data_IF_095347155943
#
_entry.id   IF_095347155943
#
_cell.length_a   1.000
_cell.length_b   1.000
_cell.length_c   1.000
_cell.angle_alpha   90.00
_cell.angle_beta   90.00
_cell.angle_gamma   90.00
#
_symmetry.space_group_name_H-M   'P 1'
#
loop_
_entity.id
_entity.type
_entity.pdbx_description
1 polymer ?
#
# COMPACT_ATOMS: atom_id res chain seq x y z
N UNK A 1 23.34 -16.02 -8.93
CA UNK A 1 23.59 -17.27 -9.51
C UNK A 1 23.15 -17.00 -10.81
N UNK A 2 21.50 -16.47 -11.16
CA UNK A 2 20.59 -16.81 -12.31
C UNK A 2 21.96 -15.45 -13.16
N UNK A 3 21.74 -14.49 -13.41
CA UNK A 3 22.55 -13.71 -14.09
C UNK A 3 23.85 -13.89 -14.73
N UNK A 4 24.66 -15.14 -13.71
CA UNK A 4 25.97 -15.66 -14.60
C UNK A 4 25.63 -16.45 -15.82
N UNK A 5 25.02 -17.44 -15.34
CA UNK A 5 24.44 -18.75 -16.42
C UNK A 5 23.65 -17.72 -17.50
N UNK A 6 22.85 -16.95 -17.23
CA UNK A 6 22.34 -16.12 -18.57
C UNK A 6 23.24 -15.63 -19.46
N UNK A 7 24.02 -14.74 -18.66
CA UNK A 7 25.19 -14.26 -19.73
C UNK A 7 26.23 -15.38 -20.38
N UNK A 8 26.40 -16.64 -19.55
CA UNK A 8 27.56 -17.32 -19.94
C UNK A 8 26.38 -18.23 -21.45
N UNK A 9 25.07 -18.42 -21.34
CA UNK A 9 24.69 -18.80 -22.37
C UNK A 9 23.99 -18.06 -23.54
N UNK A 10 24.36 -16.55 -23.25
CA UNK A 10 24.52 -15.78 -24.43
C UNK A 10 26.02 -15.60 -24.78
N UNK A 11 26.66 -15.76 -24.40
CA UNK A 11 27.79 -15.85 -25.17
C UNK A 11 27.98 -16.94 -25.76
N UNK A 12 28.05 -18.47 -25.55
CA UNK A 12 27.23 -19.42 -26.14
C UNK A 12 26.75 -19.25 -27.13
N UNK A 13 25.87 -19.03 -27.49
CA UNK A 13 24.46 -18.63 -28.54
C UNK A 13 25.26 -17.72 -29.25
N UNK A 14 25.78 -17.08 -29.09
CA UNK A 14 26.77 -15.87 -29.97
C UNK A 14 28.05 -16.17 -30.48
N UNK A 15 28.87 -17.08 -29.63
CA UNK A 15 29.57 -17.76 -30.73
C UNK A 15 29.24 -18.67 -31.70
N UNK A 16 28.58 -19.59 -31.16
CA UNK A 16 27.95 -20.42 -31.73
C UNK A 16 26.83 -19.97 -33.28
N UNK A 17 26.57 -18.67 -33.20
CA UNK A 17 25.25 -18.28 -33.79
C UNK A 17 23.62 -18.98 -33.80
N UNK A 18 23.57 -19.75 -32.55
CA UNK A 18 22.13 -20.03 -32.40
C UNK A 18 21.50 -19.46 -31.92
N UNK A 19 20.15 -19.13 -32.65
CA UNK A 19 18.74 -18.58 -32.86
C UNK A 19 17.66 -19.69 -32.84
N UNK A 20 17.06 -19.90 -32.29
CA UNK A 20 15.50 -20.16 -32.00
C UNK A 20 15.01 -19.51 -33.01
N UNK A 21 14.30 -19.89 -34.18
CA UNK A 21 12.99 -19.16 -34.59
C UNK A 21 14.13 -17.52 -35.34
N UNK A 22 12.76 -16.58 -35.81
CA UNK A 22 13.03 -15.30 -36.19
C UNK A 22 13.69 -14.65 -35.59
N UNK A 23 14.56 -13.57 -35.62
CA UNK A 23 15.40 -12.65 -34.77
C UNK A 23 15.07 -11.19 -34.74
N UNK A 24 14.35 -10.24 -33.95
CA UNK A 24 14.17 -8.88 -34.37
C UNK A 24 12.94 -9.09 -35.22
N UNK A 25 11.53 -9.98 -34.93
CA UNK A 25 10.09 -9.80 -35.41
C UNK A 25 9.40 -9.43 -34.46
N UNK A 26 8.66 -8.79 -34.66
CA UNK A 26 7.49 -7.85 -33.92
C UNK A 26 6.35 -7.88 -34.74
N UNK A 27 5.57 -9.11 -34.55
CA UNK A 27 4.55 -9.69 -35.36
C UNK A 27 3.15 -8.91 -34.57
N UNK A 28 2.10 -8.69 -35.61
CA UNK A 28 1.44 -7.75 -35.18
C UNK A 28 -0.09 -8.15 -36.09
N UNK A 29 -0.78 -9.14 -35.49
CA UNK A 29 -2.24 -8.70 -36.08
C UNK A 29 -3.60 -7.75 -36.73
N UNK A 30 -3.03 -7.60 -37.74
CA UNK A 30 -3.76 -6.04 -37.91
C UNK A 30 -5.62 -6.20 -37.71
N UNK A 31 -6.29 -6.94 -37.73
CA UNK A 31 -7.91 -7.52 -37.35
C UNK A 31 -8.12 -7.19 -35.44
N UNK A 32 -7.36 -7.68 -35.00
CA UNK A 32 -6.96 -7.47 -33.33
C UNK A 32 -6.58 -5.89 -33.64
N UNK A 33 -6.20 -4.81 -34.18
CA UNK A 33 -5.72 -3.57 -33.81
C UNK A 33 -6.86 -2.93 -34.07
N UNK A 34 -8.15 -3.57 -35.01
CA UNK A 34 -9.72 -2.94 -35.25
C UNK A 34 -10.05 -3.07 -33.95
N UNK A 35 -10.41 -4.95 -33.78
CA UNK A 35 -11.27 -4.79 -32.36
C UNK A 35 -10.92 -4.86 -30.95
N UNK A 36 -9.21 -4.85 -30.95
CA UNK A 36 -9.33 -4.27 -29.76
C UNK A 36 -10.17 -3.52 -28.20
N UNK A 37 -10.48 -2.50 -28.81
CA UNK A 37 -11.63 -1.45 -28.32
C UNK A 37 -12.90 -2.53 -28.14
N UNK A 38 -13.66 -3.56 -28.55
CA UNK A 38 -14.66 -4.31 -28.50
C UNK A 38 -14.10 -5.56 -27.47
N UNK A 39 -13.59 -5.33 -27.06
CA UNK A 39 -12.73 -7.07 -26.24
C UNK A 39 -13.03 -6.78 -24.96
N UNK A 40 -13.38 -5.67 -23.99
CA UNK A 40 -13.57 -5.23 -22.98
C UNK A 40 -14.75 -4.76 -22.75
N UNK A 41 -15.33 -5.29 -21.37
CA UNK A 41 -16.45 -4.13 -21.07
C UNK A 41 -16.51 -2.49 -21.68
N UNK A 42 -17.51 -2.00 -21.67
CA UNK A 42 -17.32 -0.46 -21.64
C UNK A 42 -17.27 -0.07 -20.61
N UNK A 43 -16.26 1.07 -21.05
CA UNK A 43 -15.98 1.99 -19.58
C UNK A 43 -17.01 3.05 -18.79
N UNK A 44 -18.44 3.15 -19.71
CA UNK A 44 -19.65 3.42 -19.31
C UNK A 44 -20.35 3.15 -17.94
N UNK A 45 -20.11 1.53 -17.60
CA UNK A 45 -20.73 1.30 -16.64
C UNK A 45 -19.81 1.53 -15.22
N UNK A 46 -18.82 1.98 -15.36
CA UNK A 46 -18.31 2.86 -14.15
C UNK A 46 -18.80 3.84 -13.62
N UNK A 47 -19.71 4.43 -14.94
CA UNK A 47 -20.88 5.55 -14.13
C UNK A 47 -21.57 5.22 -12.59
N UNK A 48 -22.12 3.71 -13.06
CA UNK A 48 -23.32 3.45 -12.04
C UNK A 48 -22.56 3.10 -10.49
N UNK A 49 -21.32 2.72 -10.23
CA UNK A 49 -20.36 2.44 -8.95
C UNK A 49 -20.19 4.20 -8.68
N UNK A 50 -19.92 5.03 -9.40
CA UNK A 50 -19.48 6.25 -9.28
C UNK A 50 -20.48 7.42 -9.29
N UNK A 51 -22.06 7.19 -9.26
CA UNK A 51 -22.95 7.82 -8.75
C UNK A 51 -23.45 7.05 -7.28
N UNK A 52 -23.30 6.09 -7.28
CA UNK A 52 -23.79 5.25 -6.20
C UNK A 52 -22.34 5.70 -5.00
N UNK A 53 -21.09 6.07 -5.25
CA UNK A 53 -20.52 6.48 -4.14
C UNK A 53 -20.39 7.92 -4.17
N UNK A 54 -21.13 8.64 -4.92
CA UNK A 54 -21.69 10.31 -4.95
C UNK A 54 -23.09 10.33 -3.97
N UNK A 55 -24.03 9.09 -4.03
CA UNK A 55 -25.09 9.37 -3.15
C UNK A 55 -24.50 9.04 -1.38
N UNK A 56 -23.84 7.83 -1.48
CA UNK A 56 -22.75 7.44 0.23
C UNK A 56 -22.37 8.82 0.51
N UNK A 57 -21.43 9.37 -0.65
CA UNK A 57 -21.42 11.17 0.42
C UNK A 57 -22.28 12.02 0.69
N UNK A 58 -23.54 11.89 -0.18
CA UNK A 58 -24.51 12.62 0.25
C UNK A 58 -25.24 12.50 1.07
N UNK A 59 -25.56 11.43 1.46
CA UNK A 59 -26.05 10.57 2.82
C UNK A 59 -25.80 10.82 3.83
N UNK A 60 -24.22 10.68 3.62
CA UNK A 60 -23.28 10.55 4.83
C UNK A 60 -23.20 12.33 5.24
N UNK A 61 -23.13 13.36 4.48
CA UNK A 61 -23.16 14.93 4.60
C UNK A 61 -24.67 15.48 5.19
N UNK A 62 -25.84 14.42 4.95
CA UNK A 62 -26.94 14.60 5.22
C UNK A 62 -27.03 14.40 6.81
N UNK A 63 -26.51 12.91 7.25
CA UNK A 63 -26.33 12.58 8.50
C UNK A 63 -25.16 13.10 9.48
N UNK A 64 -24.77 13.72 8.88
CA UNK A 64 -23.23 15.09 9.53
C UNK A 64 -22.20 13.62 9.89
N UNK A 65 -22.05 12.59 9.57
CA UNK A 65 -21.10 11.56 9.59
C UNK A 65 -19.61 11.62 8.55
N UNK A 66 -18.73 12.59 9.55
CA UNK A 66 -17.85 12.61 8.51
C UNK A 66 -17.19 11.52 8.19
N UNK A 67 -16.67 10.59 9.12
CA UNK A 67 -16.21 9.13 8.47
C UNK A 67 -16.92 8.49 7.35
N UNK A 68 -18.06 8.89 7.21
CA UNK A 68 -18.81 8.57 6.27
C UNK A 68 -18.93 9.15 4.99
N UNK A 69 -18.33 10.51 4.96
CA UNK A 69 -17.80 11.00 4.21
C UNK A 69 -16.63 10.62 3.25
N UNK A 70 -16.00 10.28 3.87
CA UNK A 70 -14.36 9.82 3.70
C UNK A 70 -14.86 8.59 2.74
N UNK A 71 -15.47 7.74 3.69
CA UNK A 71 -15.55 6.41 2.99
C UNK A 71 -16.10 6.68 1.37
N UNK A 72 -16.86 7.57 1.18
CA UNK A 72 -17.81 7.67 0.02
C UNK A 72 -16.83 8.53 -0.74
N UNK A 73 -16.20 9.13 -0.43
CA UNK A 73 -15.02 9.61 -1.44
C UNK A 73 -14.23 8.93 -1.65
N UNK A 74 -13.40 8.20 -0.99
CA UNK A 74 -12.41 6.70 -1.31
C UNK A 74 -12.86 5.75 -1.87
N UNK A 75 -14.48 5.49 -2.06
CA UNK A 75 -14.93 4.68 -2.99
C UNK A 75 -15.67 5.27 -4.65
N UNK A 76 -15.12 6.71 -4.66
CA UNK A 76 -15.15 7.44 -5.50
C UNK A 76 -14.08 7.46 -6.35
N UNK A 77 -12.88 7.69 -5.48
CA UNK A 77 -11.43 7.45 -5.88
C UNK A 77 -11.31 6.41 -6.61
N UNK A 78 -11.27 5.08 -5.65
CA UNK A 78 -10.95 3.83 -6.23
C UNK A 78 -11.86 3.78 -7.58
N UNK A 79 -13.28 4.07 -7.49
CA UNK A 79 -13.71 3.52 -8.80
C UNK A 79 -13.51 4.12 -10.09
N UNK A 80 -13.00 5.77 -9.74
CA UNK A 80 -12.27 6.82 -10.78
C UNK A 80 -10.30 5.42 -11.11
N UNK A 81 -10.00 5.57 -9.67
CA UNK A 81 -8.29 4.57 -10.35
C UNK A 81 -8.46 3.05 -10.94
N UNK A 82 -10.29 2.81 -10.82
CA UNK A 82 -10.46 1.06 -12.30
C UNK A 82 -11.00 1.53 -13.07
N UNK A 83 -11.47 2.78 -13.53
CA UNK A 83 -11.99 3.38 -14.54
C UNK A 83 -10.62 3.69 -15.15
N UNK A 84 -9.77 4.47 -14.47
CA UNK A 84 -8.40 4.77 -15.46
C UNK A 84 -7.86 3.76 -16.01
N UNK A 85 -7.65 2.23 -14.77
CA UNK A 85 -6.47 0.98 -15.06
C UNK A 85 -7.56 0.36 -16.30
N UNK A 86 -8.69 0.42 -16.28
CA UNK A 86 -9.90 -0.47 -17.76
C UNK A 86 -9.81 0.39 -19.05
N UNK A 87 -9.00 1.94 -18.80
CA UNK A 87 -8.81 2.56 -20.03
C UNK A 87 -7.54 2.03 -20.37
N UNK A 88 -6.44 2.33 -19.87
CA UNK A 88 -4.94 1.23 -19.92
C UNK A 88 -4.75 0.31 -20.43
N UNK A 89 -6.00 -0.86 -19.64
CA UNK A 89 -6.20 -2.31 -20.18
C UNK A 89 -6.33 -2.01 -21.60
N UNK A 90 -7.67 -1.33 -21.84
CA UNK A 90 -7.79 -1.21 -23.56
C UNK A 90 -7.25 -0.62 -24.51
N UNK A 91 -5.86 -0.26 -24.01
CA UNK A 91 -4.96 0.55 -24.62
C UNK A 91 -3.76 -0.38 -25.09
N UNK A 92 -3.70 -1.36 -24.04
CA UNK A 92 -2.38 -2.01 -24.20
C UNK A 92 -2.80 -3.05 -25.87
N UNK A 93 -1.76 -4.02 -25.95
CA UNK A 93 -1.51 -4.01 -27.29
C UNK A 93 -1.90 -5.82 -27.21
N UNK A 94 -2.47 -6.47 -28.08
CA UNK A 94 -2.81 -7.58 -28.13
C UNK A 94 -1.69 -8.58 -28.84
N UNK A 95 -1.81 -9.69 -28.01
CA UNK A 95 -0.53 -10.48 -28.23
C UNK A 95 -1.12 -11.77 -29.32
N UNK A 96 -0.40 -12.04 -30.14
CA UNK A 96 -0.38 -12.80 -31.63
C UNK A 96 0.27 -13.96 -30.93
N UNK A 97 -0.77 -15.48 -31.04
CA UNK A 97 -0.40 -16.86 -30.26
C UNK A 97 -0.30 -17.56 -31.48
N UNK A 98 -0.79 -16.99 -33.01
CA UNK A 98 -0.86 -18.46 -33.86
C UNK A 98 -1.41 -17.37 -35.31
N UNK A 99 -0.88 -18.05 -36.31
CA UNK A 99 -1.05 -17.26 -37.47
C UNK A 99 -2.59 -17.62 -38.30
N UNK A 100 -3.26 -17.99 -37.28
CA UNK A 100 -4.93 -17.58 -37.31
C UNK A 100 -5.55 -16.97 -36.53
N UNK A 101 -5.80 -15.83 -37.23
CA UNK A 101 -6.51 -14.20 -36.38
C UNK A 101 -7.92 -14.70 -35.99
N UNK A 102 -8.69 -15.73 -35.85
CA UNK A 102 -9.72 -15.61 -34.81
C UNK A 102 -9.61 -16.78 -33.49
N UNK A 103 -8.12 -17.56 -33.60
CA UNK A 103 -7.98 -18.33 -32.28
C UNK A 103 -7.13 -17.33 -31.08
N UNK A 104 -6.06 -15.56 -32.03
CA UNK A 104 -5.84 -14.90 -31.75
C UNK A 104 -7.16 -13.62 -30.63
N UNK A 105 -7.99 -13.35 -31.85
CA UNK A 105 -9.34 -12.58 -31.19
C UNK A 105 -9.63 -13.33 -29.28
N UNK A 106 -10.30 -14.79 -29.89
CA UNK A 106 -11.01 -15.62 -28.84
C UNK A 106 -10.45 -15.44 -27.52
N UNK A 107 -8.66 -15.81 -27.61
CA UNK A 107 -7.45 -15.65 -26.38
C UNK A 107 -7.59 -13.96 -25.77
N UNK A 108 -7.70 -12.73 -26.75
CA UNK A 108 -7.51 -11.49 -26.49
C UNK A 108 -8.64 -11.29 -25.77
N UNK A 109 -9.61 -11.36 -26.05
CA UNK A 109 -11.03 -11.17 -25.96
C UNK A 109 -11.27 -11.96 -24.48
N UNK A 110 -10.87 -12.93 -24.30
CA UNK A 110 -11.04 -13.26 -23.24
C UNK A 110 -10.62 -12.99 -21.80
N UNK A 111 -8.93 -12.41 -22.26
CA UNK A 111 -8.55 -12.03 -21.00
C UNK A 111 -8.51 -10.81 -20.97
N UNK A 112 -8.85 -9.74 -22.12
CA UNK A 112 -9.54 -8.21 -22.12
C UNK A 112 -10.86 -8.16 -21.16
N UNK A 113 -11.81 -9.31 -21.39
CA UNK A 113 -13.26 -9.66 -20.95
C UNK A 113 -12.84 -9.63 -19.03
N UNK A 114 -12.13 -10.92 -18.98
CA UNK A 114 -11.63 -11.10 -17.59
C UNK A 114 -11.02 -9.90 -16.48
N UNK A 115 -10.19 -9.35 -17.40
CA UNK A 115 -9.79 -7.61 -16.24
C UNK A 115 -10.91 -6.95 -16.74
N UNK A 116 -11.68 -6.63 -17.63
CA UNK A 116 -12.30 -5.49 -17.20
C UNK A 116 -13.42 -5.77 -16.84
N UNK A 117 -14.07 -7.01 -16.20
CA UNK A 117 -15.34 -7.78 -15.85
C UNK A 117 -15.00 -7.56 -14.04
N UNK A 118 -13.56 -7.40 -13.52
CA UNK A 118 -12.71 -7.26 -12.42
C UNK A 118 -12.61 -6.04 -11.97
N UNK A 119 -12.49 -5.14 -12.87
CA UNK A 119 -12.26 -4.13 -12.59
C UNK A 119 -13.58 -3.34 -12.07
N UNK A 120 -14.83 -4.01 -12.92
CA UNK A 120 -16.35 -2.70 -12.74
C UNK A 120 -16.69 -3.91 -11.36
N UNK A 121 -16.54 -4.58 -11.38
CA UNK A 121 -16.85 -5.53 -10.42
C UNK A 121 -16.07 -5.09 -8.57
N UNK A 122 -15.04 -4.76 -9.05
CA UNK A 122 -14.32 -4.13 -7.88
C UNK A 122 -14.79 -3.04 -7.60
N UNK A 123 -14.91 -1.92 -8.34
CA UNK A 123 -15.83 -0.07 -8.04
C UNK A 123 -16.79 -0.94 -7.92
N UNK A 124 -17.89 -1.38 -8.34
CA UNK A 124 -19.30 -1.89 -7.75
C UNK A 124 -19.07 -1.97 -6.61
N UNK A 125 -18.30 -3.12 -6.02
CA UNK A 125 -18.10 -4.08 -4.37
C UNK A 125 -17.86 -2.48 -2.99
N UNK A 126 -17.17 -1.63 -4.16
CA UNK A 126 -16.55 -0.84 -3.17
C UNK A 126 -16.93 0.65 -2.91
N UNK A 127 -18.10 0.71 -4.08
CA UNK A 127 -19.31 2.13 -4.11
C UNK A 127 -20.56 1.19 -3.22
N UNK A 128 -20.43 -0.23 -3.36
CA UNK A 128 -21.59 -0.99 -2.42
C UNK A 128 -21.46 -0.87 -0.68
N UNK A 129 -20.26 -1.24 -0.50
CA UNK A 129 -19.99 -1.23 0.69
C UNK A 129 -19.99 -0.05 1.35
N UNK A 130 -19.41 1.15 0.71
CA UNK A 130 -19.15 2.68 1.39
C UNK A 130 -20.74 3.05 1.34
N UNK A 131 -21.72 3.02 0.26
CA UNK A 131 -22.95 2.75 0.45
C UNK A 131 -24.11 2.71 1.79
N UNK A 132 -24.09 0.73 2.00
CA UNK A 132 -23.98 0.11 2.70
C UNK A 132 -23.48 0.51 4.25
N UNK A 133 -22.28 0.76 4.29
CA UNK A 133 -21.56 1.40 5.34
C UNK A 133 -22.75 2.50 6.28
N UNK A 134 -22.56 3.47 5.12
CA UNK A 134 -23.50 4.67 5.66
C UNK A 134 -24.90 4.71 5.79
N UNK A 135 -25.40 3.25 4.71
CA UNK A 135 -26.91 3.35 5.32
C UNK A 135 -27.14 2.62 6.50
N UNK A 136 -26.55 1.79 6.90
CA UNK A 136 -26.71 0.89 8.02
C UNK A 136 -26.11 1.68 9.53
N UNK A 137 -24.95 2.41 9.09
CA UNK A 137 -24.60 3.12 10.52
C UNK A 137 -23.49 2.08 10.94
N UNK A 138 -22.98 0.80 10.07
CA UNK A 138 -22.05 -0.24 10.06
C UNK A 138 -20.71 0.74 10.62
N UNK A 139 -20.80 1.61 9.94
CA UNK A 139 -19.25 2.51 10.30
C UNK A 139 -19.45 3.09 12.02
N UNK A 140 -20.28 3.35 12.53
CA UNK A 140 -20.22 3.56 13.88
C UNK A 140 -20.25 2.23 15.03
N UNK A 141 -20.26 0.54 14.41
CA UNK A 141 -20.08 0.04 15.01
C UNK A 141 -18.56 -0.30 15.60
N UNK A 142 -18.38 -0.84 16.52
CA UNK A 142 -17.22 -1.38 17.26
C UNK A 142 -16.77 -2.81 16.65
N UNK A 143 -17.47 -3.09 15.28
CA UNK A 143 -16.30 -4.30 14.88
C UNK A 143 -16.69 -3.23 13.45
N UNK A 144 -16.64 -2.68 13.40
CA UNK A 144 -16.36 -2.06 11.81
C UNK A 144 -14.63 -2.07 11.61
N UNK A 145 -13.92 -1.50 12.16
CA UNK A 145 -12.48 -2.30 12.08
C UNK A 145 -12.21 -3.73 11.06
N UNK A 146 -12.73 -4.75 11.87
CA UNK A 146 -12.46 -6.20 11.66
C UNK A 146 -12.99 -6.47 10.45
N UNK A 147 -14.34 -5.76 10.16
CA UNK A 147 -15.28 -6.25 8.68
C UNK A 147 -14.70 -4.93 7.63
N UNK A 148 -13.85 -3.84 7.90
CA UNK A 148 -13.05 -3.02 6.89
C UNK A 148 -11.86 -4.01 6.66
N UNK A 149 -11.13 -4.41 7.58
CA UNK A 149 -9.91 -5.16 7.58
C UNK A 149 -10.14 -6.36 6.19
N UNK A 150 -10.87 -7.22 6.74
CA UNK A 150 -11.47 -8.30 5.93
C UNK A 150 -12.19 -7.63 4.23
N UNK A 151 -12.88 -6.89 4.51
CA UNK A 151 -12.89 -6.21 3.32
C UNK A 151 -11.92 -5.79 1.87
N UNK A 152 -10.35 -5.41 2.92
CA UNK A 152 -9.63 -5.03 2.22
C UNK A 152 -8.87 -6.27 1.84
N UNK A 153 -8.87 -7.18 2.70
CA UNK A 153 -7.82 -8.03 2.13
C UNK A 153 -8.55 -9.07 1.35
N UNK A 154 -10.04 -9.14 0.71
CA UNK A 154 -10.72 -9.38 -0.33
C UNK A 154 -10.36 -8.29 -1.59
N UNK A 155 -10.42 -7.54 -1.42
CA UNK A 155 -10.18 -6.31 -2.42
C UNK A 155 -8.32 -6.37 -3.00
N UNK A 156 -7.76 -6.67 -2.10
CA UNK A 156 -6.36 -7.17 -2.59
C UNK A 156 -6.31 -8.55 -2.77
N UNK A 157 -6.48 -9.56 -2.71
CA UNK A 157 -6.39 -10.57 -2.73
C UNK A 157 -6.96 -10.81 -4.13
N UNK A 158 -8.20 -10.38 -4.51
CA UNK A 158 -9.09 -10.46 -6.00
C UNK A 158 -8.04 -10.34 -7.25
N UNK A 159 -7.54 -9.46 -7.18
CA UNK A 159 -6.88 -9.26 -8.27
C UNK A 159 -5.50 -10.31 -8.59
N UNK A 160 -5.00 -10.35 -7.61
CA UNK A 160 -3.90 -11.66 -7.70
C UNK A 160 -4.29 -12.95 -7.69
N UNK A 161 -5.59 -13.21 -7.83
CA UNK A 161 -6.34 -14.36 -7.78
C UNK A 161 -6.87 -14.55 -9.47
N UNK A 162 -7.42 -13.83 -10.03
CA UNK A 162 -7.87 -13.44 -11.20
C UNK A 162 -6.41 -12.97 -12.23
N UNK A 163 -5.60 -12.79 -11.84
CA UNK A 163 -4.08 -12.48 -12.71
C UNK A 163 -3.74 -13.85 -12.57
N UNK A 164 -3.21 -14.62 -11.79
CA UNK A 164 -2.52 -16.21 -11.52
C UNK A 164 -3.73 -17.11 -12.43
N UNK A 165 -4.99 -16.88 -12.34
CA UNK A 165 -5.96 -17.44 -12.78
C UNK A 165 -6.14 -17.22 -14.19
N UNK A 166 -5.59 -15.54 -14.81
CA UNK A 166 -6.11 -15.63 -16.43
C UNK A 166 -4.82 -16.31 -16.89
N UNK A 167 -3.60 -15.67 -16.64
CA UNK A 167 -2.30 -16.16 -16.77
C UNK A 167 -2.04 -18.03 -16.97
N UNK A 168 -2.57 -18.78 -15.87
CA UNK A 168 -2.30 -20.38 -16.04
C UNK A 168 -3.53 -20.58 -17.48
N UNK A 169 -4.30 -20.14 -17.10
CA UNK A 169 -5.89 -20.49 -18.48
C UNK A 169 -5.11 -19.87 -20.07
N UNK A 170 -4.66 -18.75 -19.83
CA UNK A 170 -4.05 -18.24 -21.35
C UNK A 170 -2.80 -18.82 -21.65
N UNK A 171 -1.57 -19.21 -20.62
CA UNK A 171 -0.52 -20.57 -21.31
C UNK A 171 -1.26 -21.85 -21.26
N UNK A 172 -2.68 -22.41 -20.63
CA UNK A 172 -2.38 -23.61 -20.74
C UNK A 172 -3.18 -23.53 -22.30
N UNK A 173 -4.25 -22.80 -22.97
CA UNK A 173 -4.82 -22.69 -23.77
C UNK A 173 -4.03 -22.52 -24.94
N UNK A 174 -3.30 -21.60 -24.93
CA UNK A 174 -2.23 -21.07 -26.17
C UNK A 174 -1.09 -22.42 -26.06
N UNK A 175 -0.71 -23.15 -25.24
CA UNK A 175 -0.09 -24.18 -25.36
C UNK A 175 -0.93 -25.61 -26.37
N UNK A 176 -2.13 -26.22 -25.54
CA UNK A 176 -2.85 -26.43 -26.88
C UNK A 176 -3.31 -26.32 -28.16
N UNK A 177 -3.51 -25.05 -28.63
CA UNK A 177 -3.47 -24.29 -29.75
C UNK A 177 -2.22 -24.91 -30.48
N UNK A 178 -1.07 -24.66 -30.37
CA UNK A 178 0.15 -24.74 -30.64
C UNK A 178 0.86 -26.38 -30.97
N UNK A 179 -0.31 -26.90 -29.97
CA UNK A 179 0.34 -28.36 -30.50
C UNK A 179 -0.97 -28.65 -31.32
N UNK A 180 -2.14 -28.00 -31.71
CA UNK A 180 -3.45 -28.59 -32.49
C UNK A 180 -2.80 -27.72 -33.89
N UNK A 181 -1.76 -26.52 -33.97
CA UNK A 181 -1.62 -26.08 -35.43
C UNK A 181 -0.56 -26.18 -35.99
N UNK A 182 0.38 -26.84 -35.72
CA UNK A 182 1.58 -27.63 -36.34
C UNK A 182 2.43 -26.76 -36.39
N UNK A 183 2.43 -25.38 -36.70
CA UNK A 183 3.23 -24.20 -36.79
C UNK A 183 3.37 -23.05 -35.65
N UNK A 184 4.65 -23.62 -34.71
CA UNK A 184 4.81 -22.87 -33.57
C UNK A 184 5.59 -21.71 -34.13
N UNK A 185 5.26 -20.57 -34.01
CA UNK A 185 6.02 -19.36 -33.65
C UNK A 185 7.32 -19.35 -32.96
N UNK A 186 8.60 -19.45 -33.10
CA UNK A 186 9.71 -19.36 -32.32
C UNK A 186 10.38 -17.92 -32.54
N UNK A 187 10.21 -17.05 -31.72
CA UNK A 187 11.14 -15.66 -32.15
C UNK A 187 12.22 -15.62 -30.55
N UNK A 188 13.11 -15.67 -31.33
CA UNK A 188 14.52 -15.78 -30.33
C UNK A 188 14.63 -13.97 -29.53
N UNK A 189 14.02 -13.69 -28.95
CA UNK A 189 13.66 -12.16 -28.08
C UNK A 189 15.05 -12.56 -27.41
N UNK A 190 16.26 -12.97 -26.95
CA UNK A 190 16.85 -13.43 -25.91
C UNK A 190 17.82 -12.12 -25.70
N UNK A 191 18.02 -11.42 -27.02
CA UNK A 191 18.84 -10.15 -26.97
C UNK A 191 18.24 -8.74 -26.73
N UNK A 192 17.57 -8.93 -26.36
CA UNK A 192 16.21 -7.97 -25.50
C UNK A 192 16.56 -7.69 -24.15
N UNK A 193 16.39 -9.06 -23.84
CA UNK A 193 16.32 -9.72 -22.27
C UNK A 193 17.53 -8.82 -21.64
N UNK A 194 17.90 -8.03 -20.75
CA UNK A 194 19.01 -7.37 -20.16
C UNK A 194 19.48 -8.05 -18.86
N UNK A 195 20.18 -8.88 -18.46
CA UNK A 195 20.59 -9.92 -17.77
C UNK A 195 19.45 -10.52 -17.27
N UNK A 196 18.74 -11.04 -18.53
CA UNK A 196 17.71 -12.14 -18.27
C UNK A 196 16.31 -11.57 -17.65
N UNK A 197 16.20 -10.07 -17.15
CA UNK A 197 15.40 -9.82 -15.99
C UNK A 197 14.49 -8.79 -16.90
N UNK A 198 15.73 -7.75 -17.16
CA UNK A 198 14.92 -5.88 -17.73
C UNK A 198 14.44 -6.26 -19.21
N UNK A 199 13.61 -5.98 -19.66
CA UNK A 199 13.00 -6.62 -21.08
C UNK A 199 13.33 -4.37 -21.81
N UNK A 200 14.38 -4.93 -22.83
CA UNK A 200 14.46 -3.60 -23.53
C UNK A 200 14.76 -3.64 -25.10
N UNK A 201 13.65 -3.45 -25.82
CA UNK A 201 13.44 -3.48 -27.36
C UNK A 201 13.28 -2.47 -27.78
N UNK A 202 13.62 -1.32 -28.61
CA UNK A 202 13.50 -0.21 -29.21
C UNK A 202 12.62 -0.56 -30.07
N UNK A 203 12.37 -1.41 -31.21
CA UNK A 203 11.46 -1.74 -31.99
C UNK A 203 10.30 -1.95 -31.76
N UNK A 204 10.07 -2.66 -30.27
CA UNK A 204 8.48 -3.06 -30.07
C UNK A 204 8.30 -1.72 -29.16
N UNK A 205 7.33 -1.04 -29.59
CA UNK A 205 6.46 0.31 -28.58
C UNK A 205 5.48 0.63 -27.89
N UNK A 206 5.05 -1.20 -27.30
CA UNK A 206 4.29 -1.60 -26.30
C UNK A 206 5.54 -1.47 -24.69
N UNK A 207 4.88 -0.50 -24.02
CA UNK A 207 5.22 0.02 -22.82
C UNK A 207 5.57 -1.10 -21.81
N UNK A 208 4.10 -1.95 -21.91
CA UNK A 208 3.89 -3.67 -20.71
C UNK A 208 3.85 -4.36 -21.55
N UNK A 209 5.05 -5.27 -21.91
CA UNK A 209 5.28 -6.57 -22.59
C UNK A 209 5.25 -7.76 -21.63
N UNK A 210 4.65 -9.14 -21.78
CA UNK A 210 4.88 -10.44 -21.43
C UNK A 210 6.30 -10.66 -20.77
N UNK A 211 6.11 -11.18 -19.23
CA UNK A 211 7.17 -11.48 -18.72
C UNK A 211 7.47 -12.96 -19.67
N UNK A 212 9.53 -13.07 -19.79
CA UNK A 212 9.52 -14.40 -20.46
C UNK A 212 9.41 -15.44 -19.35
N UNK A 213 9.65 -15.32 -17.78
CA UNK A 213 9.31 -16.13 -16.70
C UNK A 213 8.29 -15.59 -15.79
N UNK A 214 7.15 -16.64 -15.03
CA UNK A 214 6.66 -16.21 -14.78
C UNK A 214 5.40 -15.51 -14.54
N UNK A 215 4.71 -14.83 -14.00
CA UNK A 215 3.38 -14.18 -13.90
C UNK A 215 3.96 -12.52 -14.18
N UNK A 216 2.89 -12.16 -15.22
CA UNK A 216 2.12 -11.08 -15.38
C UNK A 216 3.22 -10.06 -16.27
N UNK A 217 3.57 -8.84 -16.48
CA UNK A 217 4.37 -7.85 -17.38
C UNK A 217 4.95 -7.25 -16.74
N UNK A 218 6.16 -6.80 -17.49
CA UNK A 218 7.71 -6.01 -17.43
C UNK A 218 7.36 -5.10 -18.29
N UNK A 219 8.00 -3.76 -17.84
CA UNK A 219 7.97 -2.36 -18.29
C UNK A 219 8.91 -2.87 -19.53
N UNK A 220 8.68 -2.44 -20.58
CA UNK A 220 9.86 -1.97 -22.13
C UNK A 220 10.82 -0.76 -21.54
N UNK A 221 12.03 -0.83 -21.18
CA UNK A 221 12.76 -0.05 -20.62
C UNK A 221 13.23 1.00 -21.74
N UNK A 222 12.71 0.33 -23.33
CA UNK A 222 13.56 1.07 -24.44
C UNK A 222 12.50 2.56 -24.99
N UNK A 223 10.78 1.98 -24.09
CA UNK A 223 10.09 2.87 -24.25
C UNK A 223 9.93 4.61 -23.61
N UNK A 224 9.76 5.51 -23.77
CA UNK A 224 9.55 6.84 -23.14
C UNK A 224 8.79 6.53 -22.08
N UNK A 225 7.54 5.70 -21.78
CA UNK A 225 6.68 5.62 -21.11
C UNK A 225 6.98 4.69 -20.15
N UNK A 226 7.87 3.61 -20.65
CA UNK A 226 8.46 2.72 -19.34
C UNK A 226 9.35 3.53 -18.38
N UNK A 227 10.57 4.24 -18.99
CA UNK A 227 11.29 4.94 -18.51
C UNK A 227 10.61 5.99 -17.19
N UNK A 228 9.41 6.43 -17.78
CA UNK A 228 8.68 7.86 -17.05
C UNK A 228 8.36 6.86 -15.91
N UNK A 229 7.78 5.59 -16.08
CA UNK A 229 6.82 4.68 -15.20
C UNK A 229 8.06 4.23 -13.85
N UNK A 230 9.29 3.87 -14.43
CA UNK A 230 10.10 3.39 -13.46
C UNK A 230 10.93 4.64 -12.94
N UNK A 231 10.93 6.00 -13.49
CA UNK A 231 12.11 7.02 -12.75
C UNK A 231 10.58 7.29 -11.94
N UNK A 232 9.48 7.55 -11.82
CA UNK A 232 8.55 7.62 -11.07
C UNK A 232 8.50 6.98 -9.68
N UNK A 233 8.35 5.74 -9.91
CA UNK A 233 8.58 4.96 -9.11
C UNK A 233 9.64 4.99 -7.98
N UNK A 234 10.54 5.16 -8.76
CA UNK A 234 11.87 5.13 -8.26
C UNK A 234 12.18 6.31 -6.88
N UNK A 235 11.63 7.68 -7.50
CA UNK A 235 11.47 8.42 -6.76
C UNK A 235 10.29 8.41 -5.94
N UNK A 236 9.33 7.93 -6.12
CA UNK A 236 8.37 7.68 -5.02
C UNK A 236 8.99 7.11 -3.96
N UNK A 237 9.65 5.70 -3.97
CA UNK A 237 10.01 5.28 -2.88
C UNK A 237 11.18 5.36 -2.34
N UNK A 238 12.42 6.27 -2.94
CA UNK A 238 12.94 7.07 -2.66
C UNK A 238 12.55 8.15 -1.18
N UNK A 239 11.37 9.03 -1.61
CA UNK A 239 10.57 10.31 -0.81
C UNK A 239 10.21 9.26 0.14
N UNK A 240 9.58 8.19 -0.28
CA UNK A 240 9.13 7.70 1.18
C UNK A 240 10.10 7.05 2.37
N UNK A 241 10.92 6.37 1.66
CA UNK A 241 12.48 6.18 2.38
C UNK A 241 13.36 7.17 3.18
N UNK A 242 12.73 7.86 2.41
CA UNK A 242 13.96 9.33 3.33
C UNK A 242 12.67 10.01 4.22
N UNK A 243 11.35 9.86 4.25
CA UNK A 243 10.15 10.58 4.83
C UNK A 243 10.27 9.89 6.23
N UNK A 244 10.60 8.64 6.18
CA UNK A 244 10.76 7.16 7.27
C UNK A 244 11.64 7.40 7.86
N UNK A 245 12.34 7.32 7.25
CA UNK A 245 14.01 7.82 7.72
C UNK A 245 14.02 8.89 8.88
N UNK A 246 13.52 10.38 8.36
CA UNK A 246 13.51 11.79 8.87
C UNK A 246 12.76 11.30 10.29
N UNK A 247 11.88 10.73 9.52
CA UNK A 247 10.71 10.28 10.92
C UNK A 247 11.48 9.47 11.88
N UNK A 248 11.82 8.81 11.56
CA UNK A 248 12.89 7.64 12.60
C UNK A 248 14.41 8.17 13.66
N UNK A 249 14.70 8.91 12.49
CA UNK A 249 15.98 9.88 12.92
C UNK A 249 15.46 11.05 13.99
N UNK A 250 14.47 11.89 13.80
CA UNK A 250 13.70 13.13 14.85
C UNK A 250 13.33 12.23 15.58
N UNK A 251 12.40 10.91 15.58
CA UNK A 251 11.73 10.00 17.23
C UNK A 251 13.02 9.66 17.62
N UNK A 252 14.29 9.10 17.57
CA UNK A 252 15.39 8.53 18.17
C UNK A 252 16.32 9.76 18.78
N UNK A 253 16.63 11.08 18.53
CA UNK A 253 17.16 12.09 18.57
C UNK A 253 16.27 13.12 19.26
N UNK A 254 15.37 12.96 19.26
CA UNK A 254 14.61 14.45 20.55
C UNK A 254 14.02 13.76 21.08
N UNK A 255 15.16 13.96 22.53
CA UNK A 255 14.37 13.08 23.68
C UNK A 255 13.40 13.56 24.37
N UNK A 256 12.28 13.04 24.73
CA UNK A 256 10.99 13.41 25.70
C UNK A 256 11.23 14.76 26.78
N UNK A 257 10.46 16.27 27.04
CA UNK A 257 10.87 16.91 27.98
C UNK A 257 9.77 17.33 28.41
N UNK A 258 9.58 17.30 30.25
CA UNK A 258 8.39 17.40 30.51
C UNK A 258 8.76 19.09 31.24
N UNK A 259 8.01 20.07 31.05
CA UNK A 259 8.04 21.45 31.78
C UNK A 259 6.63 21.72 32.18
N UNK A 260 6.72 22.87 32.46
CA UNK A 260 5.88 23.24 33.58
C UNK A 260 5.60 24.85 32.79
N UNK A 261 4.43 25.26 31.89
CA UNK A 261 4.50 26.42 31.27
C UNK A 261 4.11 27.66 32.46
N UNK A 262 4.33 28.88 31.93
CA UNK A 262 3.90 30.33 32.65
C UNK A 262 2.57 30.02 33.33
N UNK A 263 1.33 29.60 32.23
CA UNK A 263 0.33 29.38 31.93
C UNK A 263 -0.57 28.65 33.30
N UNK A 264 0.38 27.87 34.00
CA UNK A 264 0.14 26.24 34.39
C UNK A 264 -0.34 24.88 34.34
N UNK A 265 -0.06 25.29 32.74
CA UNK A 265 0.34 23.63 31.81
C UNK A 265 1.64 23.14 32.56
N UNK A 266 1.31 21.18 32.50
CA UNK A 266 2.34 20.68 32.58
C UNK A 266 1.73 20.48 30.96
N UNK A 267 3.62 20.12 30.01
CA UNK A 267 3.70 19.96 28.53
C UNK A 267 5.00 18.83 28.73
N UNK A 268 4.02 17.89 28.24
CA UNK A 268 5.00 16.93 27.66
C UNK A 268 5.76 16.95 26.01
N UNK A 269 6.50 17.59 25.60
CA UNK A 269 7.71 17.69 24.49
C UNK A 269 7.69 16.55 23.84
N UNK A 270 7.78 15.92 22.90
CA UNK A 270 7.57 15.02 22.59
C UNK A 270 7.57 15.23 20.94
N UNK A 271 8.40 14.24 19.76
CA UNK A 271 8.22 14.96 18.52
C UNK A 271 7.02 14.67 17.80
N UNK A 272 6.26 13.06 18.34
CA UNK A 272 4.98 12.50 17.84
C UNK A 272 4.03 12.41 18.47
N UNK A 273 4.40 12.63 20.07
CA UNK A 273 3.03 12.35 20.82
C UNK A 273 3.25 13.02 21.84
N UNK A 274 3.43 14.48 21.80
CA UNK A 274 3.33 15.83 22.79
C UNK A 274 1.85 15.38 22.97
N UNK A 275 1.98 16.12 24.74
CA UNK A 275 0.86 16.27 25.65
C UNK A 275 1.29 17.17 26.36
N UNK A 276 -0.34 17.85 26.90
CA UNK A 276 -0.10 19.02 27.56
C UNK A 276 -1.40 18.92 28.50
N UNK A 277 -1.75 18.85 29.81
CA UNK A 277 -2.61 19.42 30.50
C UNK A 277 -2.68 20.28 31.97
N UNK A 278 -3.01 20.76 32.38
CA UNK A 278 -3.33 21.65 33.28
C UNK A 278 -2.94 21.39 34.63
N UNK A 279 -2.26 21.75 35.69
CA UNK A 279 -1.47 21.53 36.50
C UNK A 279 -2.57 20.69 37.74
N UNK A 280 -3.74 21.44 38.42
CA UNK A 280 -4.51 21.57 38.68
C UNK A 280 -5.72 19.51 38.69
N UNK A 281 -4.97 19.10 37.53
CA UNK A 281 -5.67 18.09 37.17
C UNK A 281 -5.44 17.09 37.47
N UNK A 282 -3.96 17.06 37.97
CA UNK A 282 -3.27 16.30 38.82
C UNK A 282 -3.78 16.14 39.59
N UNK A 283 -4.10 14.36 40.22
CA UNK A 283 -4.74 14.10 41.36
C UNK A 283 -3.78 13.06 42.54
N UNK A 284 -2.83 12.57 41.33
CA UNK A 284 -1.62 12.24 41.96
C UNK A 284 -0.69 12.30 41.46
N UNK A 285 0.58 12.03 42.37
CA UNK A 285 2.30 12.57 41.77
C UNK A 285 3.44 11.36 42.54
N UNK A 286 3.71 10.71 41.90
CA UNK A 286 4.88 9.91 42.73
C UNK A 286 6.10 9.20 41.65
N UNK A 287 6.87 8.88 42.52
CA UNK A 287 8.24 8.21 42.05
C UNK A 287 8.15 6.63 42.44
N UNK A 288 8.42 6.20 41.53
CA UNK A 288 8.08 4.65 40.84
C UNK A 288 9.24 3.63 40.84
N UNK A 289 9.69 3.19 40.82
CA UNK A 289 11.44 1.62 40.10
C UNK A 289 10.88 1.39 39.21
N UNK A 290 9.32 0.15 39.73
CA UNK A 290 8.92 -0.57 38.45
C UNK A 290 7.45 0.31 38.01
N UNK A 291 7.42 -0.26 36.94
CA UNK A 291 5.96 0.27 35.85
C UNK A 291 5.46 -1.60 36.21
N UNK A 292 4.20 -1.55 35.94
CA UNK A 292 3.29 -2.70 35.74
C UNK A 292 3.72 -3.06 34.08
N UNK A 293 3.18 -4.02 33.67
CA UNK A 293 3.51 -4.76 32.34
C UNK A 293 2.12 -4.28 31.53
N UNK A 294 2.25 -4.66 30.38
CA UNK A 294 1.58 -3.86 29.23
C UNK A 294 1.54 -4.12 28.07
N UNK A 295 0.69 -3.44 26.99
CA UNK A 295 0.83 -3.54 25.74
C UNK A 295 0.56 -2.08 24.96
N UNK A 296 1.42 -1.87 23.76
CA UNK A 296 1.63 -0.79 23.37
C UNK A 296 -0.20 -0.68 21.97
N UNK A 297 -0.71 0.64 22.43
CA UNK A 297 -1.56 0.95 21.68
C UNK A 297 -1.59 1.51 20.14
N UNK A 298 -0.65 2.46 20.53
CA UNK A 298 -0.21 3.39 19.47
C UNK A 298 1.49 3.87 19.99
N UNK A 299 2.21 4.14 19.35
CA UNK A 299 3.28 4.62 19.88
C UNK A 299 4.58 3.79 19.18
N UNK A 300 5.61 4.55 19.78
CA UNK A 300 7.40 3.68 19.15
C UNK A 300 7.75 2.94 21.10
N UNK A 301 7.59 1.47 20.45
CA UNK A 301 8.47 0.73 21.98
C UNK A 301 9.83 0.07 20.87
N UNK A 302 11.09 0.35 21.91
CA UNK A 302 12.54 -0.08 21.36
C UNK A 302 13.12 -0.86 22.83
N UNK A 303 14.13 -1.32 22.88
CA UNK A 303 14.91 -1.60 24.13
C UNK A 303 15.37 -0.68 24.66
N UNK A 304 15.62 0.46 24.35
CA UNK A 304 15.83 1.61 25.30
C UNK A 304 14.42 2.12 25.19
N UNK A 305 13.79 2.60 25.05
CA UNK A 305 12.60 3.64 25.37
C UNK A 305 11.22 3.30 24.71
N UNK A 306 10.57 3.71 25.39
CA UNK A 306 9.26 3.71 24.83
C UNK A 306 7.99 5.10 24.89
N UNK A 307 7.76 5.09 24.12
CA UNK A 307 6.91 6.81 23.56
C UNK A 307 5.06 6.58 22.96
N UNK A 308 4.87 7.06 23.37
CA UNK A 308 3.26 6.94 22.99
C UNK A 308 2.26 6.38 23.87
N UNK A 309 1.01 6.08 23.64
CA UNK A 309 0.06 5.37 24.35
C UNK A 309 0.08 3.66 24.51
N UNK A 310 -0.67 3.63 25.60
CA UNK A 310 -0.02 1.71 26.07
C UNK A 310 -1.20 1.43 27.01
N UNK A 311 -1.60 0.32 26.99
CA UNK A 311 -2.32 -0.11 27.91
C UNK A 311 -1.92 -1.20 29.02
N UNK A 312 -1.94 -0.32 30.01
CA UNK A 312 -0.62 -1.80 31.79
C UNK A 312 -1.86 -1.98 32.27
N UNK A 313 -1.61 -3.26 33.03
CA UNK A 313 -2.70 -3.96 33.73
C UNK A 313 -2.37 -3.14 35.34
N UNK A 314 -3.27 -2.72 35.42
CA UNK A 314 -3.68 -2.14 36.93
C UNK A 314 -4.14 -0.62 36.42
N UNK A 315 -3.42 0.08 35.36
CA UNK A 315 -3.56 1.45 35.36
C UNK A 315 -4.38 1.62 33.91
N UNK A 316 -4.89 1.09 33.00
CA UNK A 316 -5.09 1.22 32.09
C UNK A 316 -4.78 1.91 31.42
N UNK A 317 -5.49 2.68 30.52
CA UNK A 317 -4.94 3.87 29.25
C UNK A 317 -3.39 4.64 30.00
N UNK A 318 -2.62 4.47 29.39
CA UNK A 318 -1.83 5.27 29.78
C UNK A 318 -0.79 6.00 28.84
N UNK A 319 -0.12 7.05 28.84
CA UNK A 319 1.11 7.38 28.33
C UNK A 319 2.25 7.64 28.86
N UNK A 320 3.00 6.86 27.85
CA UNK A 320 4.68 6.45 28.23
C UNK A 320 5.19 7.27 27.73
N UNK A 321 6.46 7.88 28.08
CA UNK A 321 7.29 8.96 27.87
C UNK A 321 9.07 8.48 28.66
N UNK A 322 9.38 6.99 28.05
CA UNK A 322 10.18 6.61 29.31
C UNK A 322 11.46 6.01 28.59
N UNK A 323 12.40 6.35 29.29
CA UNK A 323 13.86 5.46 29.24
C UNK A 323 13.78 3.95 29.66
N UNK A 324 13.92 3.42 29.16
CA UNK A 324 13.48 1.76 29.41
C UNK A 324 14.82 1.82 30.46
N UNK A 325 14.94 0.90 31.75
CA UNK A 325 16.45 0.69 32.47
C UNK A 325 16.87 1.40 33.14
N UNK A 326 16.03 3.00 33.26
CA UNK A 326 16.49 4.18 34.11
C UNK A 326 15.36 4.43 34.81
N UNK A 327 15.15 3.82 36.17
CA UNK A 327 14.61 4.03 37.01
C UNK A 327 15.18 5.43 37.68
N UNK A 328 14.34 6.41 38.32
CA UNK A 328 12.91 6.25 38.84
C UNK A 328 11.91 6.38 37.73
N UNK A 329 10.57 6.14 37.81
CA UNK A 329 9.79 6.86 36.88
C UNK A 329 9.04 8.07 37.74
N UNK A 330 8.13 8.94 37.11
CA UNK A 330 7.55 9.85 37.48
C UNK A 330 6.21 9.33 36.92
N UNK A 331 5.51 9.25 37.45
CA UNK A 331 4.15 8.32 37.62
C UNK A 331 3.01 9.76 38.11
N UNK A 332 2.13 9.64 36.93
CA UNK A 332 1.04 11.18 36.84
C UNK A 332 -0.08 10.72 37.04
N UNK A 333 -1.03 10.76 37.71
CA UNK A 333 -2.49 10.03 37.50
C UNK A 333 -3.40 11.51 37.42
N UNK A 334 -4.02 11.29 36.28
CA UNK A 334 -5.41 12.25 35.84
C UNK A 334 -6.76 11.63 36.04
N UNK A 335 -7.31 11.92 35.54
CA UNK A 335 -8.85 11.70 35.53
C UNK A 335 -8.71 10.42 34.91
N UNK A 336 -9.19 9.84 33.67
CA UNK A 336 -8.73 9.18 32.72
C UNK A 336 -8.17 8.28 32.34
N UNK A 337 -6.68 8.65 32.66
CA UNK A 337 -5.06 7.94 32.34
C UNK A 337 -4.47 8.22 33.09
N UNK A 338 -3.48 7.79 32.78
CA UNK A 338 -1.88 7.76 33.54
C UNK A 338 -1.11 8.33 32.81
N UNK A 339 0.38 9.18 33.13
CA UNK A 339 1.36 9.20 32.07
C UNK A 339 2.49 9.07 33.31
N UNK A 340 3.60 8.61 32.49
CA UNK A 340 4.72 7.76 33.25
C UNK A 340 5.85 8.55 32.25
N UNK A 341 6.88 9.34 32.71
CA UNK A 341 7.90 9.95 32.57
C UNK A 341 8.94 9.70 33.10
N UNK A 342 10.19 9.61 32.53
CA UNK A 342 11.27 9.45 33.26
C UNK A 342 12.79 9.84 31.88
N UNK A 343 14.03 10.94 32.78
CA UNK A 343 14.64 11.40 31.69
C UNK A 343 15.57 10.04 31.44
N UNK A 344 16.51 10.44 30.71
CA UNK A 344 17.51 8.52 30.45
C UNK A 344 18.55 9.05 31.91
N UNK A 345 18.63 9.75 32.79
CA UNK A 345 19.46 9.65 33.92
C UNK A 345 18.59 10.01 34.88
N UNK A 346 18.80 8.88 36.16
CA UNK A 346 18.09 8.68 37.31
C UNK A 346 17.73 10.05 37.94
N UNK A 347 19.02 10.74 38.13
CA UNK A 347 18.87 12.01 38.04
C UNK A 347 18.49 13.17 38.39
N UNK A 348 18.49 13.37 36.45
CA UNK A 348 17.57 14.27 36.09
C UNK A 348 16.13 13.90 36.33
N UNK A 349 15.86 12.88 36.42
CA UNK A 349 14.11 12.69 36.87
C UNK A 349 13.96 13.02 37.73
N UNK A 350 14.92 12.74 38.82
CA UNK A 350 14.30 13.05 40.37
C UNK A 350 14.44 14.82 40.61
N UNK A 351 15.27 15.66 39.67
CA UNK A 351 14.94 16.72 39.71
C UNK A 351 13.90 17.41 38.99
N UNK A 352 13.63 16.92 38.22
CA UNK A 352 12.18 16.96 37.18
C UNK A 352 11.24 16.70 37.96
N UNK A 353 11.25 15.70 38.61
CA UNK A 353 9.97 15.16 40.05
C UNK A 353 9.75 16.42 40.75
N UNK A 354 10.64 16.49 41.24
CA UNK A 354 10.91 17.72 42.74
C UNK A 354 10.78 19.07 41.97
N UNK A 355 10.64 19.74 41.07
CA UNK A 355 10.09 20.74 40.27
C UNK A 355 9.19 20.97 40.34
N UNK A 356 8.10 19.38 39.40
CA UNK A 356 7.13 19.11 39.17
C UNK A 356 5.73 19.24 40.73
N UNK A 357 6.83 18.44 41.63
CA UNK A 357 5.97 18.48 42.62
C UNK A 357 5.71 19.82 43.64
N UNK A 358 6.98 20.67 43.91
CA UNK A 358 7.08 22.02 44.04
C UNK A 358 5.92 22.78 43.50
N UNK A 359 5.69 22.88 41.97
CA UNK A 359 4.54 23.76 41.03
C UNK A 359 2.90 22.89 41.74
N UNK A 360 3.23 21.87 42.06
CA UNK A 360 2.06 21.33 42.28
C UNK A 360 1.09 21.99 43.50
N UNK A 361 2.24 21.76 44.11
CA UNK A 361 2.01 22.30 46.02
C UNK A 361 1.27 23.83 46.13
N UNK A 362 1.95 24.73 45.08
CA UNK A 362 1.95 26.13 45.13
C UNK A 362 0.50 26.30 43.75
N UNK A 363 -0.13 25.41 43.10
CA UNK A 363 -0.87 25.66 42.62
C UNK A 363 -2.06 26.27 43.02
N UNK A 364 -3.05 27.44 42.64
CA UNK A 364 -4.02 27.81 43.40
C UNK A 364 -5.13 26.84 44.06
#
# INVERSE_FOLDING_TARGET
MFVKYHRAAARIKCEHDWSMGERRVVRADTTLIFLKKQMSLSPIWFFAPFLLSLAAVFCAWRSSSEFGIILGIQAAGMTLLFFLLSLAFRRMRTKVYSADSAINEGLNRAQRRYWSALFLAMAILDAAFAAAAVLTGLETSARFGSVWHTFIAIQVAAPFAIAWYTDRKMNEWSKRLREADGQPFYTDDDEYWINGINYCNPNERSTLVPKRTGLGLTLNMATRGGKVFMGATLILVAVIIAGLAIFLVREDWMAPTLTVDTDGNVRVQSPSYGYSFPLDQIRELRLEDELPDGTRTNGVATDSYARGHFRLESWGNTRAYIFKHSPPYIVIRLADEYIVFNDNKALDTRRTFEELKRKVRHAP
#
